data_IF_544510950264
#
_entry.id   IF_544510950264
#
_cell.length_a   1.000
_cell.length_b   1.000
_cell.length_c   1.000
_cell.angle_alpha   90.00
_cell.angle_beta   90.00
_cell.angle_gamma   90.00
#
_symmetry.space_group_name_H-M   'P 1'
#
loop_
_entity.id
_entity.type
_entity.pdbx_description
1 polymer ?
#
# COMPACT_ATOMS: atom_id res chain seq x y z
N UNK A 1 10.22 -11.66 0.93
CA UNK A 1 9.13 -12.39 0.58
C UNK A 1 8.57 -12.05 -0.88
N UNK A 2 7.78 -12.36 -1.61
CA UNK A 2 7.31 -12.22 -2.67
C UNK A 2 5.94 -12.09 -2.67
N UNK A 3 5.11 -10.49 -3.20
CA UNK A 3 4.14 -10.18 -3.36
C UNK A 3 3.56 -9.89 -4.20
N UNK A 4 2.76 -10.46 -4.72
CA UNK A 4 1.64 -9.68 -5.59
C UNK A 4 0.39 -8.95 -5.26
N UNK A 5 -0.55 -8.26 -6.49
CA UNK A 5 -1.72 -7.44 -6.97
C UNK A 5 -2.75 -8.34 -7.68
N UNK A 6 -3.67 -9.04 -6.72
CA UNK A 6 -4.74 -9.48 -8.22
C UNK A 6 -5.55 -8.59 -8.59
N UNK A 7 -5.42 -7.17 -8.35
CA UNK A 7 -6.51 -6.31 -8.84
C UNK A 7 -5.45 -6.06 -10.45
N UNK A 8 -6.53 -5.89 -11.61
CA UNK A 8 -5.75 -5.54 -12.96
C UNK A 8 -6.18 -3.86 -13.19
N UNK A 9 -7.19 -3.15 -12.24
CA UNK A 9 -7.84 -2.27 -12.07
C UNK A 9 -7.62 -1.14 -11.00
N UNK A 10 -6.57 -0.43 -11.22
CA UNK A 10 -6.41 0.64 -9.77
C UNK A 10 -7.65 1.38 -9.41
N UNK A 11 -7.84 1.79 -8.22
CA UNK A 11 -8.99 2.65 -7.68
C UNK A 11 -8.88 3.92 -8.19
N UNK A 12 -9.87 4.70 -8.10
CA UNK A 12 -9.25 6.18 -8.23
C UNK A 12 -9.10 6.47 -7.27
N UNK A 13 -8.60 7.98 -7.45
CA UNK A 13 -8.37 8.89 -6.08
C UNK A 13 -9.47 9.39 -4.98
N UNK A 14 -10.73 9.66 -5.74
CA UNK A 14 -11.36 9.50 -4.40
C UNK A 14 -12.25 8.05 -3.66
N UNK A 15 -12.01 7.09 -4.86
CA UNK A 15 -11.78 5.46 -3.91
C UNK A 15 -10.66 5.15 -2.95
N UNK A 16 -9.58 5.95 -3.54
CA UNK A 16 -8.44 5.55 -2.49
C UNK A 16 -8.30 6.45 -1.85
N UNK A 17 -8.74 7.88 -0.94
CA UNK A 17 -9.06 8.43 0.15
C UNK A 17 -10.24 8.12 0.52
N UNK A 18 -11.15 7.49 0.21
CA UNK A 18 -12.47 7.00 1.08
C UNK A 18 -11.92 5.60 1.59
N UNK A 19 -11.02 4.64 1.09
CA UNK A 19 -10.61 3.47 1.66
C UNK A 19 -9.65 4.20 2.44
N UNK A 20 -8.90 4.65 2.39
CA UNK A 20 -7.47 5.14 3.90
C UNK A 20 -8.40 5.43 4.71
N UNK A 21 -9.53 6.67 4.78
CA UNK A 21 -10.11 7.20 5.64
C UNK A 21 -11.07 5.96 6.41
N UNK A 22 -11.83 5.49 5.92
CA UNK A 22 -12.98 4.08 6.53
C UNK A 22 -11.89 2.98 7.12
N UNK A 23 -10.50 3.01 6.53
CA UNK A 23 -9.30 1.49 7.40
C UNK A 23 -8.96 2.40 8.54
N UNK A 24 -8.47 3.81 8.54
CA UNK A 24 -7.80 4.46 9.29
C UNK A 24 -8.88 4.85 10.71
N UNK A 25 -10.44 5.01 10.78
CA UNK A 25 -10.97 5.03 11.47
C UNK A 25 -11.49 4.19 12.14
N UNK A 26 -11.50 2.94 11.38
CA UNK A 26 -12.29 1.21 11.99
C UNK A 26 -11.00 0.86 12.69
N UNK A 27 -9.66 0.86 12.11
CA UNK A 27 -8.36 0.75 13.43
C UNK A 27 -8.40 1.19 14.53
N UNK A 28 -8.71 2.52 14.59
CA UNK A 28 -8.71 3.71 15.73
C UNK A 28 -9.88 3.54 16.48
N UNK A 29 -11.09 2.99 15.95
CA UNK A 29 -11.83 2.36 16.90
C UNK A 29 -11.91 1.37 17.93
N UNK A 30 -10.57 0.64 17.19
CA UNK A 30 -9.99 -1.10 18.11
C UNK A 30 -9.16 -0.83 18.92
N UNK A 31 -8.71 -1.10 20.10
CA UNK A 31 -7.66 -1.20 20.88
C UNK A 31 -6.76 -1.79 20.15
N UNK A 32 -6.78 -3.40 19.42
CA UNK A 32 -5.82 -3.87 18.88
C UNK A 32 -6.00 -4.66 17.14
N UNK A 33 -5.91 -3.69 16.40
CA UNK A 33 -6.11 -3.99 14.72
C UNK A 33 -5.80 -5.40 14.37
N UNK A 34 -6.22 -6.31 13.99
CA UNK A 34 -5.68 -7.63 13.40
C UNK A 34 -5.04 -7.21 11.94
N UNK A 35 -3.99 -7.46 12.01
CA UNK A 35 -2.90 -7.11 11.02
C UNK A 35 -3.52 -7.60 9.23
N UNK A 36 -4.50 -8.32 9.03
CA UNK A 36 -5.45 -8.44 8.07
C UNK A 36 -6.16 -7.79 8.10
N UNK A 37 -7.03 -7.12 8.72
CA UNK A 37 -7.16 -5.52 8.01
C UNK A 37 -6.70 -4.56 7.43
N UNK A 38 -7.08 -5.01 6.07
CA UNK A 38 -5.83 -3.99 5.26
C UNK A 38 -7.02 -3.26 3.80
N UNK A 39 -5.71 -2.02 3.64
CA UNK A 39 -7.17 -1.59 2.10
C UNK A 39 -7.24 -2.88 1.27
N UNK A 40 -8.43 -2.75 0.34
CA UNK A 40 -8.09 -3.63 -0.94
C UNK A 40 -7.11 -3.55 -2.19
N UNK A 41 -7.01 -4.57 -2.64
CA UNK A 41 -5.77 -4.95 -3.66
C UNK A 41 -5.82 -3.37 -4.77
N UNK A 42 -7.06 -3.46 -5.13
CA UNK A 42 -6.89 -2.70 -6.33
C UNK A 42 -6.95 -0.90 -5.58
N UNK A 43 -6.93 -0.77 -4.11
CA UNK A 43 -6.72 0.32 -3.54
C UNK A 43 -5.10 0.47 -3.84
N UNK A 44 -4.42 -0.77 -2.83
CA UNK A 44 -3.48 -0.73 -2.88
C UNK A 44 -2.02 -0.63 -3.82
N UNK A 45 -2.71 -1.11 -5.18
CA UNK A 45 -2.07 -0.52 -6.93
C UNK A 45 -2.42 1.05 -7.36
N UNK A 46 -3.36 1.26 -7.26
CA UNK A 46 -3.87 2.57 -6.87
C UNK A 46 -2.68 3.88 -5.81
N UNK A 47 -2.95 3.62 -4.85
CA UNK A 47 -1.60 4.07 -3.92
C UNK A 47 -0.31 4.23 -4.35
N UNK A 48 0.18 3.05 -5.42
CA UNK A 48 1.52 2.79 -5.77
C UNK A 48 1.87 3.63 -6.52
N UNK A 49 0.66 3.23 -7.51
CA UNK A 49 0.45 4.63 -9.39
C UNK A 49 0.72 5.92 -8.48
N UNK A 50 0.33 6.53 -7.10
CA UNK A 50 0.81 7.76 -7.39
C UNK A 50 1.86 8.36 -6.78
N UNK A 51 2.73 7.06 -6.01
CA UNK A 51 3.84 7.41 -6.48
C UNK A 51 5.28 7.08 -7.20
N UNK A 52 4.40 6.92 -8.23
CA UNK A 52 5.62 6.66 -9.64
C UNK A 52 6.70 7.39 -10.04
N UNK A 53 7.85 7.64 -9.93
CA UNK A 53 8.90 8.42 -9.94
C UNK A 53 10.39 8.05 -11.02
N UNK A 54 11.21 8.22 -10.82
CA UNK A 54 12.24 8.22 -11.52
C UNK A 54 12.81 7.81 -10.57
N UNK A 55 12.97 8.17 -8.95
CA UNK A 55 13.82 7.26 -8.00
C UNK A 55 13.27 6.13 -8.44
N UNK A 56 14.45 5.27 -7.49
CA UNK A 56 14.49 3.87 -7.55
C UNK A 56 13.19 3.07 -6.37
N UNK A 57 12.66 3.95 -5.44
CA UNK A 57 11.29 3.66 -5.04
C UNK A 57 9.91 4.38 -5.84
N UNK A 58 10.25 4.83 -6.78
CA UNK A 58 9.13 5.24 -7.66
C UNK A 58 9.13 4.43 -8.61
N UNK A 59 10.24 4.06 -9.35
CA UNK A 59 10.35 2.46 -9.93
C UNK A 59 9.77 1.47 -9.71
N UNK A 60 9.93 0.66 -8.34
CA UNK A 60 9.67 -0.35 -7.65
C UNK A 60 7.65 -0.19 -7.86
N UNK A 61 7.64 0.88 -7.28
CA UNK A 61 6.53 1.72 -7.44
C UNK A 61 5.51 1.18 -8.37
N UNK A 62 6.16 1.54 -9.80
CA UNK A 62 5.74 1.58 -10.98
C UNK A 62 5.70 0.26 -11.54
N UNK A 63 6.50 -0.79 -11.11
CA UNK A 63 6.51 -2.58 -11.29
C UNK A 63 5.32 -2.89 -10.68
N UNK A 64 5.05 -2.53 -9.40
CA UNK A 64 4.15 -3.17 -8.83
C UNK A 64 2.84 -2.70 -8.98
N UNK A 65 2.30 -1.36 -9.66
CA UNK A 65 1.40 -0.80 -10.43
C UNK A 65 1.05 -1.12 -11.67
N UNK A 66 2.01 -1.82 -12.57
CA UNK A 66 1.98 -1.95 -13.57
C UNK A 66 1.62 -4.21 -13.42
N UNK A 67 1.33 -4.43 -12.17
CA UNK A 67 0.86 -6.00 -12.06
C UNK A 67 2.34 -7.00 -11.26
N UNK A 68 3.30 -6.07 -11.32
CA UNK A 68 4.68 -7.10 -11.47
C UNK A 68 4.35 -7.75 -9.82
N UNK A 69 5.44 -8.84 -9.70
CA UNK A 69 6.12 -9.38 -8.52
C UNK A 69 6.96 -8.80 -7.47
N UNK A 70 6.45 -8.08 -6.87
CA UNK A 70 7.56 -7.64 -5.81
C UNK A 70 8.38 -8.00 -4.49
N UNK A 71 9.47 -7.94 -3.59
CA UNK A 71 9.92 -8.87 -2.36
C UNK A 71 9.30 -7.53 -1.80
N UNK A 72 8.58 -8.05 -0.56
CA UNK A 72 8.00 -7.32 0.41
C UNK A 72 8.70 -6.38 1.29
N UNK A 73 10.09 -6.54 1.45
CA UNK A 73 11.34 -5.51 2.18
C UNK A 73 11.64 -4.81 1.29
N UNK A 74 11.55 -4.93 0.02
CA UNK A 74 12.52 -3.69 -0.92
C UNK A 74 10.88 -2.86 -0.99
N UNK A 75 9.71 -3.18 -1.02
CA UNK A 75 8.40 -2.45 -0.83
C UNK A 75 8.43 -1.99 0.72
N UNK A 76 8.56 -2.21 1.43
CA UNK A 76 8.51 -1.78 2.69
C UNK A 76 9.77 -0.25 2.99
N UNK A 77 10.81 -0.45 3.00
CA UNK A 77 11.74 0.14 2.45
C UNK A 77 11.46 1.55 1.15
N UNK A 78 10.52 1.36 0.26
CA UNK A 78 10.85 2.03 -0.80
C UNK A 78 9.12 2.89 -0.44
N UNK A 79 8.15 2.49 0.15
CA UNK A 79 7.25 3.11 1.27
C UNK A 79 7.87 4.36 1.99
N UNK A 80 8.75 3.45 3.14
CA UNK A 80 9.42 3.93 4.10
C UNK A 80 10.19 5.50 4.13
N UNK A 81 10.55 5.21 2.95
CA UNK A 81 11.40 6.56 2.05
C UNK A 81 10.53 7.56 1.62
N UNK A 82 9.10 6.97 0.24
CA UNK A 82 8.30 7.90 0.48
C UNK A 82 7.58 8.73 1.47
N UNK A 83 7.32 8.18 2.55
CA UNK A 83 6.68 8.87 3.79
C UNK A 83 7.34 9.63 4.08
N UNK A 84 9.23 9.95 3.90
CA UNK A 84 9.96 11.25 4.54
C UNK A 84 9.49 12.48 3.70
N UNK A 85 8.96 12.89 2.42
CA UNK A 85 8.90 13.54 1.70
C UNK A 85 7.19 13.95 1.21
N UNK A 86 6.23 12.85 1.32
CA UNK A 86 4.51 12.94 1.53
C UNK A 86 3.96 13.98 2.18
N UNK A 87 3.09 14.06 1.65
CA UNK A 87 2.31 15.26 2.60
C UNK A 87 1.21 14.24 3.34
N UNK A 88 0.61 15.01 3.97
CA UNK A 88 -0.17 14.37 5.05
C UNK A 88 -1.02 13.27 4.77
N UNK A 89 -1.30 13.52 3.84
CA UNK A 89 -2.89 12.77 3.21
C UNK A 89 -1.64 11.57 2.18
N UNK A 90 -0.57 11.55 1.65
CA UNK A 90 0.14 11.00 1.00
C UNK A 90 1.37 9.61 2.10
N UNK A 91 1.32 10.25 3.39
CA UNK A 91 1.64 9.59 3.96
C UNK A 91 0.86 8.61 4.92
N UNK A 92 -0.09 9.11 4.90
CA UNK A 92 -1.34 8.32 5.46
C UNK A 92 -1.88 6.88 4.58
N UNK A 93 -1.72 7.13 3.13
CA UNK A 93 -2.10 6.33 2.18
C UNK A 93 -0.83 5.29 1.89
N UNK A 94 0.76 5.71 2.20
CA UNK A 94 1.53 4.80 2.39
C UNK A 94 1.47 4.19 3.41
N UNK A 95 0.88 5.13 4.59
CA UNK A 95 0.92 3.88 5.86
C UNK A 95 -0.16 2.37 5.81
N UNK A 96 -1.27 2.88 5.18
CA UNK A 96 -2.09 2.08 4.92
C UNK A 96 -1.44 1.05 3.23
N UNK A 97 -0.72 1.46 3.10
CA UNK A 97 -0.08 0.37 1.83
C UNK A 97 0.68 -0.46 2.47
N UNK A 98 1.53 0.15 3.35
CA UNK A 98 2.64 -0.93 4.50
C UNK A 98 1.64 -1.73 5.37
N UNK A 99 0.55 -1.52 5.60
CA UNK A 99 -0.49 -2.61 6.22
C UNK A 99 -0.66 -3.29 5.42
N UNK A 100 -0.92 -3.08 4.15
CA UNK A 100 -1.04 -4.33 2.90
C UNK A 100 -0.44 -5.15 3.21
N UNK A 101 0.79 -4.64 2.77
CA UNK A 101 2.23 -5.39 2.32
C UNK A 101 2.55 -6.45 4.14
N UNK A 102 2.64 -5.77 5.07
CA UNK A 102 2.30 -7.13 5.94
C UNK A 102 1.22 -7.75 6.03
N UNK A 103 -0.30 -7.12 5.60
CA UNK A 103 -1.46 -8.28 5.58
C UNK A 103 -0.94 -9.61 4.42
N UNK A 104 -0.60 -9.04 3.13
CA UNK A 104 0.16 -10.22 1.76
C UNK A 104 1.17 -11.19 2.57
N UNK A 105 2.15 -10.78 3.34
CA UNK A 105 3.46 -11.71 4.28
C UNK A 105 2.39 -12.18 5.13
N UNK A 106 1.87 -11.97 5.78
CA UNK A 106 1.30 -13.06 6.98
C UNK A 106 0.57 -13.68 6.41
N UNK A 107 -0.08 -13.90 5.18
CA UNK A 107 -1.36 -14.65 4.80
C UNK A 107 -0.85 -15.99 3.41
N UNK A 108 0.34 -15.17 2.87
CA UNK A 108 1.41 -16.54 2.49
C UNK A 108 1.90 -17.32 3.17
N UNK A 109 2.94 -16.90 4.65
CA UNK A 109 3.43 -17.58 5.51
C UNK A 109 2.82 -18.82 6.25
N UNK A 110 1.24 -18.62 6.49
CA UNK A 110 1.13 -19.83 7.17
C UNK A 110 -0.04 -20.87 6.08
#
# INVERSE_FOLDING_TARGET
>A
MRISCRATLPATELEIVTAVQQLLDRRGSMAHAPVSLAIPDNVAIGVAGMFVSATDSGQLMERFFRGAEVDSGEMLDAIRFEQGYASAEGHAALHCLSGWVHARVHKQGG
#
